data_IF_296103255998
#
_entry.id   IF_296103255998
#
_cell.length_a   1.000
_cell.length_b   1.000
_cell.length_c   1.000
_cell.angle_alpha   90.00
_cell.angle_beta   90.00
_cell.angle_gamma   90.00
#
_symmetry.space_group_name_H-M   'P 1'
#
loop_
_entity.id
_entity.type
_entity.pdbx_description
1 polymer ?
#
# COMPACT_ATOMS: atom_id res chain seq x y z
N UNK A 1 -16.09 5.50 -19.53
CA UNK A 1 -15.76 5.63 -18.20
C UNK A 1 -16.72 6.63 -17.22
N UNK A 2 -17.34 6.16 -16.58
CA UNK A 2 -18.28 6.97 -15.72
C UNK A 2 -17.49 8.34 -15.17
N UNK A 3 -18.17 9.57 -14.75
CA UNK A 3 -17.38 10.39 -13.81
C UNK A 3 -16.61 9.43 -12.45
N UNK A 4 -17.99 9.52 -11.74
CA UNK A 4 -17.26 8.80 -10.53
C UNK A 4 -15.96 7.36 -10.46
N UNK A 5 -16.28 6.70 -11.78
CA UNK A 5 -15.28 5.93 -11.79
C UNK A 5 -13.64 7.09 -12.07
N UNK A 6 -14.19 7.80 -13.16
CA UNK A 6 -13.00 8.75 -13.44
C UNK A 6 -12.12 9.76 -12.19
N UNK A 7 -13.22 10.71 -11.33
CA UNK A 7 -12.43 10.47 -10.07
C UNK A 7 -11.96 9.98 -9.35
N UNK A 8 -12.53 8.68 -8.78
CA UNK A 8 -12.03 7.25 -7.95
C UNK A 8 -10.71 6.86 -8.32
N UNK A 9 -10.17 7.15 -9.98
CA UNK A 9 -9.10 6.59 -10.77
C UNK A 9 -7.74 7.74 -10.70
N UNK A 10 -8.62 9.42 -10.50
CA UNK A 10 -7.45 10.38 -10.23
C UNK A 10 -6.89 10.49 -9.12
N UNK A 11 -7.83 10.13 -8.29
CA UNK A 11 -7.93 10.06 -6.80
C UNK A 11 -6.98 9.16 -5.51
N UNK A 12 -6.73 8.12 -6.64
CA UNK A 12 -6.46 6.78 -6.40
C UNK A 12 -4.77 6.96 -7.02
N UNK A 13 -4.84 7.14 -8.20
CA UNK A 13 -3.02 7.95 -8.98
C UNK A 13 -2.51 8.88 -7.87
N UNK A 14 -3.40 9.87 -7.12
CA UNK A 14 -3.23 11.13 -6.37
C UNK A 14 -2.38 11.03 -5.39
N UNK A 15 -3.26 9.78 -4.43
CA UNK A 15 -2.94 9.20 -3.37
C UNK A 15 -1.65 8.60 -3.64
N UNK A 16 -1.40 7.74 -4.67
CA UNK A 16 -0.32 6.33 -4.72
C UNK A 16 0.77 7.71 -4.86
N UNK A 17 0.69 8.66 -5.70
CA UNK A 17 2.00 9.40 -5.85
C UNK A 17 2.24 10.02 -4.18
N UNK A 18 1.77 10.73 -3.57
CA UNK A 18 1.73 11.28 -2.04
C UNK A 18 2.28 10.03 -1.47
N UNK A 19 1.95 9.01 -1.27
CA UNK A 19 2.56 7.84 -0.35
C UNK A 19 4.05 7.70 -0.74
N UNK A 20 4.35 7.70 -1.86
CA UNK A 20 5.04 7.26 -2.71
C UNK A 20 6.51 8.16 -1.99
N UNK A 21 6.13 9.89 -2.91
CA UNK A 21 6.73 10.63 -2.25
C UNK A 21 7.15 10.65 -0.57
N UNK A 22 6.25 10.24 0.15
CA UNK A 22 6.59 10.81 1.39
C UNK A 22 7.62 9.43 2.03
N UNK A 23 7.80 8.01 1.13
CA UNK A 23 8.42 7.15 1.73
C UNK A 23 10.15 7.30 0.99
N UNK A 24 9.72 8.09 -0.06
CA UNK A 24 10.81 8.55 -0.81
C UNK A 24 11.91 9.63 -0.19
N UNK A 25 10.96 10.28 0.60
CA UNK A 25 11.80 11.87 1.36
C UNK A 25 12.01 11.42 3.11
N UNK A 26 11.06 10.22 3.34
CA UNK A 26 11.56 10.07 4.75
C UNK A 26 13.20 9.28 5.04
N UNK A 27 13.67 9.19 6.59
CA UNK A 27 14.79 9.20 6.63
C UNK A 27 15.36 7.68 6.78
N UNK A 28 14.39 7.03 7.10
CA UNK A 28 14.11 5.78 7.13
C UNK A 28 12.64 4.87 6.28
N UNK A 29 13.38 4.21 5.25
CA UNK A 29 12.52 3.73 4.73
C UNK A 29 11.65 2.54 5.13
N UNK A 30 12.11 1.71 6.14
CA UNK A 30 11.19 0.71 6.74
C UNK A 30 10.07 1.60 7.50
N UNK A 31 10.20 2.67 8.10
CA UNK A 31 9.78 3.28 9.54
C UNK A 31 8.92 3.99 8.49
N UNK A 32 8.98 5.07 7.13
CA UNK A 32 8.27 5.59 6.65
C UNK A 32 7.45 4.59 5.95
N UNK A 33 7.85 3.45 5.31
CA UNK A 33 6.66 2.52 4.34
C UNK A 33 5.90 2.02 5.57
N UNK A 34 6.47 1.56 7.17
CA UNK A 34 5.35 0.74 8.16
C UNK A 34 4.50 1.71 8.30
N UNK A 35 4.73 2.97 8.95
CA UNK A 35 3.91 4.22 8.64
C UNK A 35 2.50 4.82 8.05
N UNK A 36 2.94 4.35 6.46
CA UNK A 36 1.72 4.52 5.76
C UNK A 36 0.42 3.34 5.64
N UNK A 37 1.58 1.74 6.14
CA UNK A 37 0.71 0.83 6.05
C UNK A 37 -0.15 0.63 7.33
N UNK A 38 0.40 1.59 8.34
CA UNK A 38 -0.50 1.37 9.61
C UNK A 38 -1.46 2.57 9.44
N UNK A 39 -1.33 2.96 9.10
CA UNK A 39 -1.99 4.07 8.56
C UNK A 39 -3.43 3.93 8.14
N UNK A 40 -3.16 2.91 7.26
CA UNK A 40 -4.71 2.37 6.46
C UNK A 40 -5.69 1.92 8.19
N UNK A 41 -4.79 1.62 8.87
CA UNK A 41 -5.64 0.86 10.07
C UNK A 41 -7.24 1.15 10.55
N UNK A 42 -7.12 2.64 10.43
CA UNK A 42 -7.99 3.65 11.40
C UNK A 42 -9.29 3.65 10.16
N UNK A 43 -8.91 3.57 9.17
CA UNK A 43 -9.78 3.82 7.82
C UNK A 43 -10.58 2.29 7.43
N UNK A 44 -9.69 1.09 7.60
CA UNK A 44 -10.36 -0.23 7.50
C UNK A 44 -10.95 -0.44 9.04
N UNK A 45 -10.88 -0.07 9.69
CA UNK A 45 -12.01 -0.25 11.00
C UNK A 45 -12.82 0.80 10.63
N UNK A 46 -13.24 2.05 10.26
CA UNK A 46 -14.16 2.57 9.86
C UNK A 46 -15.43 2.01 8.77
N UNK A 47 -14.28 1.34 7.87
CA UNK A 47 -15.06 0.47 6.72
C UNK A 47 -15.67 -0.73 7.22
N UNK A 48 -15.03 -1.91 7.84
CA UNK A 48 -15.50 -2.68 8.24
C UNK A 48 -17.12 -2.71 8.47
N UNK A 49 -17.79 -1.30 9.06
CA UNK A 49 -18.92 -1.36 9.77
C UNK A 49 -20.44 -1.07 8.60
N UNK A 50 -19.19 -0.94 7.44
CA UNK A 50 -20.36 -0.64 6.43
C UNK A 50 -20.39 -1.60 4.99
N UNK A 51 -19.20 -2.65 5.49
CA UNK A 51 -19.44 -3.36 4.76
C UNK A 51 -19.66 -5.05 4.91
N UNK A 52 -20.50 -5.76 4.59
CA UNK A 52 -20.59 -7.31 4.86
C UNK A 52 -19.82 -8.05 6.09
N UNK A 53 -19.93 -8.71 6.69
CA UNK A 53 -19.26 -10.13 7.52
C UNK A 53 -18.31 -10.29 6.71
N UNK A 54 -16.77 -10.45 7.09
CA UNK A 54 -15.96 -11.01 6.19
C UNK A 54 -16.13 -12.72 6.69
N UNK A 55 -15.94 -13.43 5.82
CA UNK A 55 -16.21 -14.93 5.58
C UNK A 55 -15.30 -16.05 6.23
N UNK A 56 -15.53 -16.70 7.08
CA UNK A 56 -14.60 -17.23 8.00
C UNK A 56 -13.73 -18.22 6.64
N UNK A 57 -14.05 -18.73 6.03
CA UNK A 57 -13.20 -19.00 4.58
C UNK A 57 -12.14 -18.28 4.02
N UNK A 58 -12.34 -17.07 4.27
CA UNK A 58 -11.60 -15.96 3.70
C UNK A 58 -10.16 -15.79 4.31
N UNK A 59 -10.40 -15.94 6.00
CA UNK A 59 -9.40 -15.50 6.73
C UNK A 59 -7.88 -16.19 6.44
N UNK A 60 -7.79 -17.57 6.11
CA UNK A 60 -6.56 -18.00 5.59
C UNK A 60 -5.79 -16.87 4.01
N UNK A 61 -6.97 -16.65 3.64
CA UNK A 61 -6.41 -16.28 2.58
C UNK A 61 -5.88 -14.55 2.45
N UNK A 62 -6.79 -13.82 3.89
CA UNK A 62 -6.10 -12.65 4.46
C UNK A 62 -4.49 -13.12 4.69
N UNK A 63 -4.87 -13.84 5.31
CA UNK A 63 -3.21 -13.83 5.95
C UNK A 63 -1.99 -14.39 4.90
N UNK A 64 -2.66 -15.28 4.33
CA UNK A 64 -1.25 -15.31 2.95
C UNK A 64 -1.10 -13.88 2.05
N UNK A 65 -2.12 -13.13 1.80
CA UNK A 65 -2.15 -12.05 1.22
C UNK A 65 -1.14 -11.10 1.67
N UNK A 66 -1.71 -11.03 2.99
CA UNK A 66 -0.56 -10.50 3.88
C UNK A 66 1.18 -10.52 3.76
N UNK A 67 1.03 -11.99 4.03
CA UNK A 67 2.51 -12.39 4.01
C UNK A 67 3.37 -11.97 2.64
N UNK A 68 2.18 -12.08 1.83
CA UNK A 68 2.87 -11.59 0.51
C UNK A 68 3.06 -10.28 0.21
N UNK A 69 2.35 -9.80 0.27
CA UNK A 69 2.29 -8.24 0.28
C UNK A 69 3.41 -7.12 0.86
N UNK A 70 3.34 -7.97 1.99
CA UNK A 70 4.85 -7.72 3.13
C UNK A 70 6.14 -7.78 3.13
N UNK A 71 5.89 -9.43 2.23
CA UNK A 71 7.02 -9.80 1.41
C UNK A 71 7.66 -8.76 0.61
N UNK A 72 6.94 -8.50 -0.46
CA UNK A 72 6.91 -7.69 -1.46
C UNK A 72 7.48 -6.50 -1.44
N UNK A 73 6.94 -5.48 -0.24
CA UNK A 73 7.63 -4.79 0.20
C UNK A 73 8.56 -4.20 0.73
N UNK A 74 9.24 -5.65 1.65
CA UNK A 74 10.32 -5.91 2.14
C UNK A 74 11.68 -5.85 1.22
N UNK A 75 10.92 -6.60 -0.14
CA UNK A 75 12.24 -6.72 -1.33
C UNK A 75 12.21 -5.80 -2.00
N UNK A 76 11.09 -4.70 -1.71
CA UNK A 76 10.78 -3.49 -2.61
C UNK A 76 11.97 -2.22 -2.21
N UNK A 77 12.06 -2.31 -0.95
CA UNK A 77 12.47 -1.44 0.11
C UNK A 77 13.81 -1.98 0.50
N UNK A 78 14.06 -3.22 0.06
CA UNK A 78 15.76 -3.49 0.26
C UNK A 78 16.47 -3.60 -1.45
N UNK A 79 15.66 -3.51 -2.49
CA UNK A 79 16.10 -2.93 -3.52
C UNK A 79 16.67 -1.33 -3.89
N UNK A 80 15.68 -0.67 -2.87
CA UNK A 80 15.91 0.91 -2.84
C UNK A 80 16.98 1.24 -2.22
N UNK A 81 17.61 0.10 -1.01
CA UNK A 81 19.15 0.79 -0.56
C UNK A 81 19.99 0.32 -1.67
N UNK A 82 19.85 -0.36 -2.04
CA UNK A 82 20.93 -0.91 -3.80
C UNK A 82 21.18 0.29 -4.57
N UNK A 83 20.11 0.96 -5.18
CA UNK A 83 19.78 2.48 -5.79
C UNK A 83 18.82 3.03 -5.81
N UNK A 84 18.92 4.01 -6.92
CA UNK A 84 17.74 5.37 -6.34
C UNK A 84 16.44 4.84 -7.01
N UNK A 85 15.59 5.23 -6.43
CA UNK A 85 14.16 4.97 -6.68
C UNK A 85 13.44 5.45 -8.28
N UNK A 86 14.26 5.82 -8.91
CA UNK A 86 14.02 6.40 -10.28
C UNK A 86 15.08 4.67 -10.91
N UNK A 87 15.52 4.41 -10.80
CA UNK A 87 16.21 3.39 -11.49
C UNK A 87 15.44 1.51 -10.99
N UNK A 88 15.44 1.71 -10.03
CA UNK A 88 14.46 0.56 -9.18
C UNK A 88 13.13 0.16 -9.39
N UNK A 89 12.67 1.64 -9.48
CA UNK A 89 10.95 1.14 -9.84
C UNK A 89 10.68 1.00 -11.29
N UNK A 90 11.64 0.89 -12.55
CA UNK A 90 10.91 0.06 -13.35
C UNK A 90 10.91 -1.52 -13.96
N UNK A 91 11.46 -1.96 -12.57
CA UNK A 91 12.09 -3.45 -13.08
C UNK A 91 11.42 -4.33 -11.31
N UNK A 92 11.20 -3.52 -10.60
CA UNK A 92 10.08 -4.55 -9.56
C UNK A 92 8.91 -4.20 -9.76
#
# INVERSE_FOLDING_TARGET
>A
MSLNVFIAVILAAFLHAVWNAMVKKGEDKYISLTAVVLGHIPIAIAVIFFTPMISFQSIPYIFVSAIFLSGYEWCLLSAYRLEDYTKVYPIA
#
